data_IF_732469974467
#
_entry.id   IF_732469974467
#
_cell.length_a   1.000
_cell.length_b   1.000
_cell.length_c   1.000
_cell.angle_alpha   90.00
_cell.angle_beta   90.00
_cell.angle_gamma   90.00
#
_symmetry.space_group_name_H-M   'P 1'
#
loop_
_entity.id
_entity.type
_entity.pdbx_description
1 polymer ?
#
# COMPACT_ATOMS: atom_id res chain seq x y z
N UNK A 1 -4.09 -17.51 11.87
CA UNK A 1 -2.67 -17.34 11.90
C UNK A 1 -2.59 -15.46 11.16
N UNK A 2 -1.88 -14.76 11.77
CA UNK A 2 -2.17 -13.41 11.01
C UNK A 2 -0.79 -13.26 9.92
N UNK A 3 -0.83 -13.16 8.51
CA UNK A 3 -0.87 -12.54 7.65
C UNK A 3 -0.04 -11.19 7.44
N UNK A 4 1.40 -11.37 6.67
CA UNK A 4 2.24 -9.85 7.05
C UNK A 4 2.25 -9.95 5.38
N UNK A 5 2.42 -9.01 4.53
CA UNK A 5 3.26 -8.63 3.25
C UNK A 5 3.93 -7.51 3.30
N UNK A 6 5.12 -7.33 2.74
CA UNK A 6 5.73 -6.03 3.16
C UNK A 6 6.64 -5.83 1.75
N UNK A 7 6.43 -5.05 1.21
CA UNK A 7 6.38 -4.54 -0.48
C UNK A 7 6.84 -2.48 -0.23
N UNK A 8 7.84 -2.55 -1.53
CA UNK A 8 8.11 -1.94 -2.07
C UNK A 8 7.70 -1.09 -3.19
N UNK A 9 6.94 0.11 -3.08
CA UNK A 9 6.12 0.36 -4.74
C UNK A 9 6.95 1.27 -5.16
N UNK A 10 8.08 1.28 -4.93
CA UNK A 10 9.23 2.45 -6.06
C UNK A 10 8.89 4.05 -6.36
N UNK A 11 7.99 4.07 -5.82
CA UNK A 11 6.77 5.53 -6.28
C UNK A 11 6.17 5.32 -7.31
N UNK A 12 5.95 4.44 -7.62
CA UNK A 12 4.94 3.65 -9.00
C UNK A 12 3.55 3.53 -8.85
N UNK A 13 2.96 4.19 -9.42
CA UNK A 13 1.31 4.07 -10.15
C UNK A 13 1.02 2.87 -10.43
N UNK A 14 2.29 2.25 -11.22
CA UNK A 14 1.63 0.65 -12.02
C UNK A 14 2.06 -0.43 -10.62
N UNK A 15 2.69 -0.19 -9.78
CA UNK A 15 3.36 -1.05 -8.31
C UNK A 15 1.57 -1.11 -7.75
N UNK A 16 1.68 0.19 -7.31
CA UNK A 16 0.27 0.46 -6.61
C UNK A 16 -1.40 -0.05 -7.02
N UNK A 17 -0.98 0.11 -8.47
CA UNK A 17 -2.59 -0.81 -9.39
C UNK A 17 -2.47 -2.67 -8.80
N UNK A 18 -1.18 -2.46 -9.66
CA UNK A 18 -1.10 -4.47 -9.12
C UNK A 18 -1.08 -4.45 -8.06
N UNK A 19 -0.30 -4.34 -6.78
CA UNK A 19 -0.87 -4.78 -5.12
C UNK A 19 -2.42 -4.70 -5.04
N UNK A 20 -3.17 -3.50 -5.62
CA UNK A 20 -4.60 -3.48 -5.60
C UNK A 20 -5.29 -4.53 -5.67
N UNK A 21 -5.00 -4.86 -7.09
CA UNK A 21 -5.30 -6.50 -8.24
C UNK A 21 -4.93 -7.37 -6.83
N UNK A 22 -3.58 -7.53 -6.30
CA UNK A 22 -3.80 -8.90 -5.50
C UNK A 22 -4.43 -8.76 -4.41
N UNK A 23 -4.21 -7.84 -3.79
CA UNK A 23 -5.19 -7.87 -2.30
C UNK A 23 -6.66 -8.48 -2.73
N UNK A 24 -7.48 -8.27 -3.67
CA UNK A 24 -8.63 -8.31 -3.72
C UNK A 24 -8.61 -10.25 -3.64
N UNK A 25 -7.49 -10.88 -3.95
CA UNK A 25 -7.52 -12.26 -3.71
C UNK A 25 -7.70 -12.71 -1.76
N UNK A 26 -8.07 -11.92 -1.00
CA UNK A 26 -8.51 -12.34 0.26
C UNK A 26 -7.47 -12.76 1.35
N UNK A 27 -5.87 -12.76 1.21
CA UNK A 27 -4.85 -13.64 1.49
C UNK A 27 -4.40 -12.52 2.77
N UNK A 28 -4.30 -11.26 2.99
CA UNK A 28 -3.76 -10.97 3.88
C UNK A 28 -4.37 -9.89 4.95
N UNK A 29 -3.89 -10.05 5.90
CA UNK A 29 -4.36 -9.19 7.27
C UNK A 29 -3.56 -7.78 7.05
N UNK A 30 -2.04 -7.88 7.15
CA UNK A 30 -1.51 -6.59 7.75
C UNK A 30 -0.26 -6.30 5.81
N UNK A 31 -0.40 -5.36 5.55
CA UNK A 31 0.51 -4.72 4.52
C UNK A 31 1.28 -3.60 5.36
N UNK A 32 2.81 -3.73 4.94
CA UNK A 32 3.91 -2.50 4.81
C UNK A 32 4.28 -2.31 3.22
N UNK A 33 4.15 -1.05 3.69
CA UNK A 33 4.08 -0.68 2.29
C UNK A 33 5.58 0.40 2.40
N UNK A 34 6.70 0.41 1.80
CA UNK A 34 7.51 1.85 1.54
C UNK A 34 7.77 2.39 -0.49
N UNK A 35 8.20 3.77 0.21
CA UNK A 35 8.26 4.32 -1.09
C UNK A 35 6.97 4.62 -2.03
N UNK A 36 5.90 4.99 -1.11
CA UNK A 36 4.22 4.77 -1.98
C UNK A 36 4.71 6.03 -2.97
N UNK A 37 3.56 5.78 -3.94
CA UNK A 37 3.66 6.65 -5.13
C UNK A 37 2.79 7.96 -4.62
N UNK A 38 3.47 9.15 -4.06
CA UNK A 38 3.11 10.20 -3.55
C UNK A 38 2.92 11.31 -4.81
N UNK A 39 1.52 12.19 -4.82
CA UNK A 39 1.72 13.29 -5.26
C UNK A 39 1.41 14.42 -4.84
N UNK A 40 2.42 15.87 -5.11
CA UNK A 40 2.28 16.65 -3.71
C UNK A 40 2.44 15.86 -2.38
N UNK A 41 1.47 16.22 -1.80
CA UNK A 41 1.62 15.77 -0.51
C UNK A 41 0.48 15.14 -0.02
N UNK A 42 -0.07 13.97 -1.06
CA UNK A 42 -0.60 12.85 -0.61
C UNK A 42 -0.44 11.64 -1.46
N UNK A 43 -0.82 10.39 -0.42
CA UNK A 43 -0.58 9.19 -0.91
C UNK A 43 -1.45 8.77 -2.39
N UNK A 44 -1.29 8.39 -2.99
CA UNK A 44 -2.12 8.11 -4.15
C UNK A 44 -2.22 6.66 -4.84
N UNK A 45 -3.47 5.77 -5.29
CA UNK A 45 -3.40 4.97 -5.62
C UNK A 45 -3.35 3.07 -4.47
N UNK A 46 -4.05 3.90 -3.12
CA UNK A 46 -3.83 2.98 -2.33
C UNK A 46 -4.90 2.50 -1.66
N UNK A 47 -5.98 3.70 -2.10
CA UNK A 47 -7.15 3.70 -1.29
C UNK A 47 -8.28 2.65 -2.35
N UNK A 48 -8.68 1.75 -1.30
CA UNK A 48 -10.07 0.72 -1.12
C UNK A 48 -10.58 0.23 0.15
N UNK A 49 -11.95 -0.24 -0.39
CA UNK A 49 -12.88 -0.44 1.04
C UNK A 49 -12.33 -1.40 1.91
N UNK A 50 -11.34 -2.45 1.41
CA UNK A 50 -10.91 -3.73 2.00
C UNK A 50 -10.32 -3.80 3.25
N UNK A 51 -9.59 -2.35 2.89
CA UNK A 51 -8.41 -2.01 4.02
C UNK A 51 -8.20 -0.68 4.36
N UNK A 52 -7.93 -0.05 5.74
CA UNK A 52 -7.69 0.75 5.95
C UNK A 52 -6.70 1.33 6.29
N UNK A 53 -5.60 2.24 5.75
CA UNK A 53 -4.70 3.13 5.46
C UNK A 53 -4.38 4.18 6.65
N UNK A 54 -3.21 3.42 7.46
CA UNK A 54 -2.44 4.62 8.02
C UNK A 54 -1.44 4.92 7.69
N UNK A 55 -0.56 5.93 7.68
CA UNK A 55 0.85 6.32 7.17
C UNK A 55 1.26 7.66 8.33
N UNK A 56 2.26 7.75 8.42
CA UNK A 56 2.97 9.12 9.14
C UNK A 56 3.76 9.75 7.57
N UNK A 57 4.61 10.87 7.44
CA UNK A 57 5.32 11.58 6.85
C UNK A 57 6.52 11.90 7.53
N UNK A 58 6.85 11.14 8.66
CA UNK A 58 7.99 11.73 9.67
C UNK A 58 8.83 10.32 8.93
N UNK A 59 10.35 11.20 8.55
CA UNK A 59 11.25 9.76 7.90
C UNK A 59 12.52 9.41 9.72
N UNK A 60 11.80 8.73 9.97
CA UNK A 60 12.38 8.25 11.42
C UNK A 60 13.96 8.03 11.27
#
# INVERSE_FOLDING_TARGET
MVQFLQINLHHSKAESAALLTRLATGNIDVLLIQEPWIVGNNICGLSTPLYKLFYTKDKV
#
